data_IF_012589622523
#
_entry.id   IF_012589622523
#
_cell.length_a   1.000
_cell.length_b   1.000
_cell.length_c   1.000
_cell.angle_alpha   90.00
_cell.angle_beta   90.00
_cell.angle_gamma   90.00
#
_symmetry.space_group_name_H-M   'P 1'
#
loop_
_entity.id
_entity.type
_entity.pdbx_description
1 polymer ?
#
# COMPACT_ATOMS: atom_id res chain seq x y z
N UNK A 1 6.20 -53.83 61.64
CA UNK A 1 5.65 -53.36 60.07
C UNK A 1 4.97 -52.54 60.08
N UNK A 2 6.03 -51.42 59.70
CA UNK A 2 6.16 -49.90 59.56
C UNK A 2 5.22 -49.39 58.16
N UNK A 3 4.41 -48.52 58.13
CA UNK A 3 3.33 -48.27 56.51
C UNK A 3 4.61 -46.52 56.39
N UNK A 4 4.92 -46.73 55.47
CA UNK A 4 5.25 -45.33 55.01
C UNK A 4 4.33 -45.09 53.89
N UNK A 5 3.90 -43.48 54.81
CA UNK A 5 3.06 -42.50 53.49
C UNK A 5 3.92 -42.15 52.77
N UNK A 6 3.82 -42.42 51.52
CA UNK A 6 4.25 -41.64 50.28
C UNK A 6 3.07 -40.41 49.57
N UNK A 7 4.19 -38.99 49.80
CA UNK A 7 3.40 -38.21 49.28
C UNK A 7 3.47 -37.84 48.21
N UNK A 8 3.01 -37.96 47.17
CA UNK A 8 2.58 -37.06 45.95
C UNK A 8 2.94 -36.25 45.58
N UNK A 9 4.01 -35.30 45.30
CA UNK A 9 4.02 -34.64 44.73
C UNK A 9 3.32 -33.87 43.26
N UNK A 10 2.71 -33.27 43.08
CA UNK A 10 1.63 -32.76 42.06
C UNK A 10 2.65 -31.74 41.32
N UNK A 11 3.64 -31.86 40.62
CA UNK A 11 4.51 -30.72 39.89
C UNK A 11 3.64 -30.48 38.90
N UNK A 12 2.27 -29.27 39.54
CA UNK A 12 1.49 -28.84 38.14
C UNK A 12 3.15 -27.73 36.90
N UNK A 13 3.19 -27.97 36.16
CA UNK A 13 3.68 -27.78 34.95
C UNK A 13 3.27 -26.78 34.13
N UNK A 14 3.36 -25.35 35.16
CA UNK A 14 2.51 -23.86 33.93
C UNK A 14 3.11 -24.54 33.14
N UNK A 15 2.39 -24.47 31.80
CA UNK A 15 2.53 -23.98 30.33
C UNK A 15 2.86 -22.77 30.22
N UNK A 16 4.05 -22.15 30.59
CA UNK A 16 4.49 -20.54 29.73
C UNK A 16 4.24 -20.68 28.64
N UNK A 17 3.16 -19.87 28.19
CA UNK A 17 2.76 -19.58 26.87
C UNK A 17 3.43 -18.37 26.75
N UNK A 18 4.98 -18.46 26.15
CA UNK A 18 5.63 -17.54 25.71
C UNK A 18 4.07 -16.70 24.52
N UNK A 19 4.27 -15.44 25.12
CA UNK A 19 3.88 -14.76 23.61
C UNK A 19 4.68 -15.16 22.61
N UNK A 20 4.36 -16.09 21.65
CA UNK A 20 5.05 -15.64 20.17
C UNK A 20 4.77 -14.50 19.79
N UNK A 21 6.28 -13.26 19.33
CA UNK A 21 6.09 -12.37 18.90
C UNK A 21 4.82 -11.53 18.16
N UNK A 22 3.87 -11.48 18.86
CA UNK A 22 2.47 -11.08 18.00
C UNK A 22 3.41 -10.08 17.36
N UNK A 23 3.11 -9.81 16.42
CA UNK A 23 3.77 -8.99 15.15
C UNK A 23 2.53 -7.80 14.90
N UNK A 24 2.18 -6.98 15.67
CA UNK A 24 1.14 -5.93 16.37
C UNK A 24 1.49 -4.83 15.42
N UNK A 25 0.39 -4.05 14.93
CA UNK A 25 0.11 -2.92 14.00
C UNK A 25 0.91 -2.08 14.25
N UNK A 26 2.09 -2.10 15.07
CA UNK A 26 2.25 -0.78 16.60
C UNK A 26 4.00 -0.87 15.95
N UNK A 27 4.13 0.30 15.63
CA UNK A 27 6.10 0.55 15.79
C UNK A 27 6.05 1.72 15.53
N UNK A 28 7.88 2.02 15.35
CA UNK A 28 8.90 3.63 15.49
C UNK A 28 8.90 3.89 14.48
N UNK A 29 8.41 3.25 13.40
CA UNK A 29 9.15 3.56 12.21
C UNK A 29 8.01 2.83 10.74
N UNK A 30 7.37 3.41 10.20
CA UNK A 30 6.38 3.75 8.96
C UNK A 30 7.19 4.07 7.57
N UNK A 31 6.86 2.92 6.46
CA UNK A 31 6.78 3.47 5.23
C UNK A 31 5.24 3.23 4.04
N UNK A 32 4.80 4.17 3.41
CA UNK A 32 4.30 4.20 2.70
C UNK A 32 4.15 5.16 1.27
N UNK A 33 3.53 4.54 0.80
CA UNK A 33 2.62 5.64 -0.42
C UNK A 33 1.86 5.85 -0.65
N UNK A 34 1.36 6.73 -0.39
CA UNK A 34 0.04 7.05 -0.59
C UNK A 34 -1.15 6.94 -2.13
N UNK A 35 -2.21 6.26 -2.16
CA UNK A 35 -2.40 5.40 -3.65
C UNK A 35 -2.71 6.84 -4.21
N UNK A 36 -2.86 7.26 -5.65
CA UNK A 36 -3.83 8.03 -6.39
C UNK A 36 -5.11 7.82 -6.47
N UNK A 37 -6.03 8.31 -5.82
CA UNK A 37 -7.33 8.17 -6.08
C UNK A 37 -7.60 8.98 -7.22
N UNK A 38 -9.06 8.39 -7.86
CA UNK A 38 -9.75 9.46 -8.66
C UNK A 38 -10.35 10.83 -7.83
N UNK A 39 -10.12 11.63 -8.35
CA UNK A 39 -10.51 13.08 -8.04
C UNK A 39 -12.13 13.30 -8.75
N UNK A 40 -12.03 12.41 -9.92
CA UNK A 40 -13.46 12.43 -10.50
C UNK A 40 -14.78 11.76 -10.01
N UNK A 41 -14.40 10.35 -9.10
CA UNK A 41 -15.34 10.06 -8.16
C UNK A 41 -16.25 11.03 -6.91
N UNK A 42 -15.79 12.57 -7.16
CA UNK A 42 -16.63 13.50 -6.41
C UNK A 42 -15.51 13.81 -5.16
N UNK A 43 -14.22 13.75 -5.27
CA UNK A 43 -13.19 14.72 -4.20
C UNK A 43 -12.21 13.74 -4.48
N UNK A 44 -11.24 14.42 -4.00
CA UNK A 44 -9.64 14.13 -3.66
C UNK A 44 -9.00 14.16 -2.58
N UNK A 45 -9.79 15.25 -1.46
CA UNK A 45 -9.44 15.40 -0.06
C UNK A 45 -10.69 15.66 0.36
N UNK A 46 -11.24 15.87 2.11
CA UNK A 46 -9.68 15.53 2.80
C UNK A 46 -8.63 14.20 2.35
N UNK A 47 -7.42 14.55 3.19
CA UNK A 47 -6.88 13.07 3.16
C UNK A 47 -6.02 13.39 4.64
N UNK A 48 -5.54 12.57 5.43
CA UNK A 48 -5.23 12.47 6.97
C UNK A 48 -4.10 11.06 6.98
N UNK A 49 -3.61 11.64 8.28
CA UNK A 49 -2.54 10.43 8.74
C UNK A 49 -3.25 10.73 10.54
N UNK A 50 -3.66 9.24 10.60
CA UNK A 50 -4.27 9.15 12.27
C UNK A 50 -2.98 8.39 13.16
N UNK A 51 -2.34 9.26 13.95
CA UNK A 51 -1.77 8.45 15.04
C UNK A 51 -1.98 8.00 16.49
N UNK A 52 -1.69 6.66 17.27
CA UNK A 52 -2.33 6.87 18.36
C UNK A 52 -1.10 6.29 18.89
N UNK A 53 -0.59 6.85 20.12
CA UNK A 53 0.27 6.37 21.33
C UNK A 53 -0.20 5.54 22.59
N UNK A 54 0.81 4.36 22.64
CA UNK A 54 0.37 3.98 23.98
C UNK A 54 0.40 4.29 25.19
N UNK A 55 1.83 3.61 25.96
CA UNK A 55 1.56 4.07 27.49
C UNK A 55 2.47 5.09 27.46
N UNK A 56 3.28 5.51 26.18
CA UNK A 56 4.29 6.18 26.25
C UNK A 56 4.37 7.24 25.63
N UNK A 57 4.31 8.23 25.86
CA UNK A 57 4.04 10.01 24.84
C UNK A 57 5.36 9.67 23.72
N UNK A 58 5.17 9.90 22.26
CA UNK A 58 5.86 10.14 21.36
C UNK A 58 6.28 11.52 20.78
N UNK A 59 7.60 11.46 19.84
CA UNK A 59 7.73 12.74 19.41
C UNK A 59 7.28 12.03 17.72
N UNK A 60 7.23 13.23 17.01
CA UNK A 60 6.76 12.12 15.50
C UNK A 60 7.48 12.73 14.54
N UNK A 61 8.10 12.57 13.26
CA UNK A 61 8.20 12.73 12.79
C UNK A 61 7.70 12.21 11.22
N UNK A 62 7.11 13.12 10.23
CA UNK A 62 6.62 12.59 8.85
C UNK A 62 7.59 13.21 7.82
N UNK A 63 7.88 12.98 6.97
CA UNK A 63 8.92 13.20 5.71
C UNK A 63 8.84 12.73 4.19
N UNK A 64 9.09 12.87 3.11
CA UNK A 64 9.29 12.31 2.07
C UNK A 64 10.88 12.32 1.85
N UNK A 65 11.92 11.75 2.02
CA UNK A 65 13.02 11.75 1.46
C UNK A 65 13.29 11.98 0.26
N UNK A 66 13.06 11.63 -0.35
CA UNK A 66 13.29 12.08 -2.02
C UNK A 66 12.13 13.22 -2.61
N UNK A 67 11.42 13.80 -1.44
CA UNK A 67 10.99 14.95 -2.30
C UNK A 67 10.70 15.87 -1.28
N UNK A 68 11.90 16.83 -1.24
CA UNK A 68 11.91 18.00 -0.35
C UNK A 68 10.75 18.72 -0.34
N UNK A 69 9.93 19.05 -1.18
CA UNK A 69 9.10 20.00 -1.63
C UNK A 69 7.18 19.30 -0.57
N UNK A 70 7.97 18.02 -0.06
CA UNK A 70 6.56 17.96 0.70
C UNK A 70 7.39 18.46 2.15
N UNK A 71 6.66 18.80 2.71
CA UNK A 71 6.98 19.62 4.37
C UNK A 71 6.97 18.55 5.28
N UNK A 72 8.03 18.92 6.56
CA UNK A 72 8.75 17.78 7.36
C UNK A 72 7.51 18.34 8.64
N UNK A 73 6.97 17.60 8.80
CA UNK A 73 5.94 17.41 10.34
C UNK A 73 6.74 17.06 11.70
N UNK A 74 6.78 17.55 12.77
CA UNK A 74 7.28 17.52 13.62
C UNK A 74 5.97 18.08 14.77
N UNK A 75 5.62 16.64 15.61
CA UNK A 75 4.96 17.20 16.72
C UNK A 75 5.37 16.02 17.72
N UNK A 76 4.54 16.64 19.04
CA UNK A 76 4.72 15.21 20.03
C UNK A 76 3.23 15.22 20.44
N UNK A 77 3.06 13.80 20.73
CA UNK A 77 1.60 13.50 21.49
C UNK A 77 2.07 12.81 22.90
N UNK A 78 1.38 12.64 23.80
CA UNK A 78 0.84 12.90 25.67
C UNK A 78 0.92 11.02 25.49
N UNK A 79 1.52 10.58 26.00
CA UNK A 79 0.53 9.24 26.26
C UNK A 79 -1.18 8.89 26.11
N UNK A 80 -1.34 7.70 25.77
CA UNK A 80 -2.80 7.43 25.15
C UNK A 80 -3.55 8.50 24.81
N UNK A 81 -2.93 8.93 23.74
CA UNK A 81 -3.81 9.76 22.72
C UNK A 81 -3.67 9.50 21.27
N UNK A 82 -4.53 10.21 20.48
CA UNK A 82 -4.66 10.37 19.24
C UNK A 82 -4.66 11.82 18.55
N UNK A 83 -4.05 11.58 17.22
CA UNK A 83 -3.90 12.92 16.97
C UNK A 83 -4.11 12.55 15.31
N UNK A 84 -4.57 14.09 14.66
CA UNK A 84 -4.65 13.66 13.20
C UNK A 84 -4.28 14.60 12.48
N UNK A 85 -3.24 14.14 11.29
CA UNK A 85 -2.18 14.95 10.59
C UNK A 85 -3.38 15.26 9.45
N UNK A 86 -3.59 16.62 8.99
CA UNK A 86 -4.12 16.87 8.03
C UNK A 86 -2.88 17.55 6.98
N UNK A 87 -3.46 16.72 6.09
CA UNK A 87 -2.33 16.71 4.63
C UNK A 87 -3.32 17.01 3.23
N UNK A 88 -4.24 17.88 3.25
CA UNK A 88 -5.01 17.83 2.20
C UNK A 88 -4.48 18.93 1.60
N UNK A 89 -3.82 20.07 2.03
CA UNK A 89 -3.36 21.08 1.10
C UNK A 89 -1.92 20.79 0.43
N UNK A 90 -1.21 19.11 0.68
CA UNK A 90 -0.72 18.34 0.04
C UNK A 90 -0.75 17.69 -0.91
N UNK A 91 -2.23 17.41 -1.18
CA UNK A 91 -2.40 15.86 -1.80
C UNK A 91 -1.71 15.76 -3.26
N UNK A 92 -1.40 16.62 -4.23
CA UNK A 92 -0.65 16.50 -5.63
C UNK A 92 0.85 16.24 -5.00
N UNK A 93 1.42 16.42 -3.84
CA UNK A 93 2.78 15.78 -3.47
C UNK A 93 2.72 14.79 -2.70
N UNK A 94 1.58 14.00 -1.99
CA UNK A 94 1.15 13.00 -0.96
C UNK A 94 0.74 11.44 -2.11
N UNK A 95 -0.20 11.96 -3.11
CA UNK A 95 -0.77 10.65 -4.04
C UNK A 95 0.41 10.59 -5.06
N UNK A 96 0.86 9.42 -5.20
CA UNK A 96 1.62 8.34 -6.16
C UNK A 96 1.05 8.36 -7.23
N UNK A 97 0.66 9.28 -8.05
CA UNK A 97 -0.19 9.68 -9.73
C UNK A 97 0.82 9.02 -10.54
N UNK A 98 0.27 8.01 -11.36
CA UNK A 98 1.50 7.83 -12.36
C UNK A 98 2.40 8.53 -12.72
N UNK A 99 3.62 8.50 -12.66
CA UNK A 99 4.71 9.79 -13.11
C UNK A 99 5.53 9.05 -14.20
N UNK A 100 6.75 9.62 -14.73
CA UNK A 100 7.52 8.80 -15.72
C UNK A 100 9.07 10.18 -14.90
N UNK A 101 9.92 9.18 -14.19
CA UNK A 101 11.11 9.22 -13.82
C UNK A 101 12.70 8.71 -14.29
N UNK A 102 13.63 9.33 -14.35
CA UNK A 102 14.68 8.60 -14.71
C UNK A 102 15.10 7.67 -15.61
N UNK A 103 13.90 7.52 -16.67
CA UNK A 103 13.85 6.12 -17.41
C UNK A 103 12.61 4.85 -17.46
N UNK A 104 12.23 5.15 -16.11
CA UNK A 104 11.25 4.23 -15.87
C UNK A 104 9.92 4.66 -15.82
N UNK A 105 9.11 4.54 -16.20
CA UNK A 105 7.42 4.63 -15.91
C UNK A 105 6.97 4.24 -15.04
N UNK A 106 6.23 4.77 -14.02
CA UNK A 106 5.11 4.69 -13.14
C UNK A 106 6.71 5.00 -11.95
N UNK A 107 7.80 5.17 -11.82
CA UNK A 107 8.71 5.97 -10.64
C UNK A 107 8.37 7.51 -10.69
N UNK A 108 8.14 7.78 -9.11
CA UNK A 108 8.23 8.91 -8.58
C UNK A 108 8.91 9.09 -7.27
N UNK A 109 8.77 10.18 -6.31
CA UNK A 109 9.44 10.49 -5.36
C UNK A 109 8.82 10.87 -3.87
N UNK A 110 7.45 9.71 -4.03
CA UNK A 110 6.28 9.84 -2.93
C UNK A 110 6.20 8.59 -2.34
N UNK A 111 7.51 8.21 -1.52
CA UNK A 111 7.39 7.59 -0.46
C UNK A 111 7.33 8.40 1.03
N UNK A 112 6.68 8.33 2.07
CA UNK A 112 6.58 8.74 2.77
C UNK A 112 7.11 7.85 4.44
N UNK A 113 7.63 8.47 4.77
CA UNK A 113 8.55 8.12 5.86
C UNK A 113 7.97 8.87 7.07
N UNK A 114 7.59 7.81 8.60
CA UNK A 114 7.23 8.49 9.41
C UNK A 114 8.27 7.92 10.66
N UNK A 115 8.20 9.04 11.31
CA UNK A 115 9.62 8.20 12.48
C UNK A 115 9.04 8.49 13.67
N UNK A 116 9.12 7.56 14.99
CA UNK A 116 8.52 8.27 16.17
C UNK A 116 9.75 7.47 17.03
N UNK A 117 10.20 8.35 18.27
CA UNK A 117 10.73 7.43 19.15
C UNK A 117 10.45 6.46 19.84
N UNK A 118 8.72 6.28 20.75
CA UNK A 118 8.31 5.61 21.23
C UNK A 118 6.84 4.80 19.83
N UNK A 119 6.65 3.86 20.73
CA UNK A 119 5.12 2.78 19.85
C UNK A 119 4.30 3.80 19.74
N UNK A 120 3.77 3.87 18.02
CA UNK A 120 2.63 4.31 17.68
C UNK A 120 1.87 3.58 16.88
N UNK A 121 0.71 3.63 16.42
CA UNK A 121 -0.22 2.73 15.46
C UNK A 121 -0.47 4.02 14.69
N UNK A 122 -0.58 3.63 13.12
CA UNK A 122 -0.79 5.14 12.02
C UNK A 122 -1.56 4.32 10.50
N UNK A 123 -2.63 4.67 10.19
CA UNK A 123 -3.20 4.42 9.36
C UNK A 123 -3.37 5.79 8.50
N UNK A 124 -3.41 6.06 6.99
CA UNK A 124 -3.90 6.64 6.19
C UNK A 124 -5.42 6.82 6.21
N UNK A 125 -6.02 7.94 5.73
CA UNK A 125 -7.59 7.83 5.26
C UNK A 125 -7.12 8.77 3.95
N UNK A 126 -8.22 8.23 3.27
CA UNK A 126 -8.97 9.26 2.52
C UNK A 126 -10.21 9.40 2.64
N UNK A 127 -10.55 10.30 3.25
CA UNK A 127 -11.82 11.17 3.51
C UNK A 127 -13.13 12.42 3.09
N UNK A 128 -12.72 11.61 1.51
CA UNK A 128 -13.33 12.41 0.36
C UNK A 128 -14.99 11.72 0.68
N UNK A 129 -16.12 12.99 -0.06
CA UNK A 129 -17.13 12.71 0.06
C UNK A 129 -17.50 11.35 -0.50
N UNK A 130 -17.32 10.73 -1.79
CA UNK A 130 -17.61 9.18 -1.74
C UNK A 130 -16.26 8.77 -2.24
N UNK A 131 -16.21 7.55 -2.08
CA UNK A 131 -14.91 6.40 -2.43
C UNK A 131 -13.91 6.51 -0.89
N UNK A 132 -14.32 7.06 0.39
CA UNK A 132 -13.56 6.97 1.41
C UNK A 132 -12.90 5.53 1.54
N UNK A 133 -11.90 5.55 2.49
CA UNK A 133 -11.16 4.35 2.78
C UNK A 133 -9.79 4.29 3.74
N UNK A 134 -9.87 3.34 4.36
CA UNK A 134 -8.40 4.09 5.16
C UNK A 134 -7.01 2.58 5.13
N UNK A 135 -6.15 3.38 4.99
CA UNK A 135 -5.16 2.33 4.67
C UNK A 135 -4.09 2.30 5.98
N UNK A 136 -4.17 0.89 6.79
CA UNK A 136 -3.62 0.71 7.32
C UNK A 136 -1.79 0.13 7.58
N UNK A 137 -1.10 1.04 8.46
CA UNK A 137 0.50 1.23 8.32
C UNK A 137 0.73 -0.19 8.99
N UNK A 138 2.21 -0.74 8.30
CA UNK A 138 2.27 -1.82 9.17
C UNK A 138 3.34 -2.22 9.75
N UNK A 139 4.38 -0.87 9.49
CA UNK A 139 5.33 -0.52 10.43
C UNK A 139 6.85 -1.50 9.55
N UNK A 140 7.32 -2.32 10.71
CA UNK A 140 8.49 -3.18 10.15
C UNK A 140 7.20 -4.53 9.69
N UNK A 141 6.38 -5.01 10.14
CA UNK A 141 5.60 -6.16 9.49
C UNK A 141 5.18 -5.68 7.99
N UNK A 142 5.26 -4.17 7.24
CA UNK A 142 5.36 -4.18 6.48
C UNK A 142 6.63 -4.36 5.21
N UNK A 143 7.48 -4.40 6.24
CA UNK A 143 8.74 -4.59 5.20
C UNK A 143 9.67 -5.57 5.02
N UNK A 144 9.88 -6.05 3.56
CA UNK A 144 10.74 -7.17 3.44
C UNK A 144 11.10 -7.23 1.62
N UNK A 145 11.45 -8.37 1.68
CA UNK A 145 12.23 -8.29 0.07
C UNK A 145 10.96 -9.46 -0.79
N UNK A 146 10.35 -9.94 -0.79
CA UNK A 146 9.47 -10.47 -1.63
C UNK A 146 7.87 -9.99 -0.96
N UNK A 147 6.83 -10.28 -2.03
CA UNK A 147 5.36 -9.95 -2.10
C UNK A 147 4.66 -10.68 -3.48
N UNK A 148 3.76 -11.05 -3.02
CA UNK A 148 2.19 -11.21 -3.91
C UNK A 148 1.21 -9.64 -3.91
N UNK A 149 1.35 -9.49 -5.08
CA UNK A 149 -0.14 -8.36 -5.54
C UNK A 149 -1.14 -9.08 -5.31
N UNK A 150 -2.28 -8.86 -4.58
CA UNK A 150 -3.84 -9.47 -4.34
C UNK A 150 -4.34 -8.56 -5.28
N UNK A 151 -5.53 -8.82 -5.92
CA UNK A 151 -6.45 -7.69 -6.78
C UNK A 151 -7.61 -8.66 -6.94
N UNK A 152 -9.04 -8.71 -6.27
CA UNK A 152 -10.05 -9.11 -7.04
C UNK A 152 -10.15 -8.82 -8.44
N UNK A 153 -10.64 -9.78 -9.40
CA UNK A 153 -10.64 -10.21 -10.69
C UNK A 153 -12.08 -9.88 -11.49
N UNK A 154 -13.15 -9.15 -10.52
CA UNK A 154 -14.71 -9.62 -11.04
C UNK A 154 -15.09 -7.94 -11.65
N UNK A 155 -15.16 -7.09 -10.57
CA UNK A 155 -15.18 -5.18 -10.26
C UNK A 155 -14.19 -5.24 -11.38
N UNK A 156 -14.28 -4.12 -11.73
CA UNK A 156 -14.04 -3.26 -13.38
C UNK A 156 -13.89 -1.81 -12.41
N UNK A 157 -13.60 -1.37 -12.53
CA UNK A 157 -12.88 0.33 -12.09
C UNK A 157 -13.56 1.22 -12.88
N UNK A 158 -14.41 2.26 -12.19
CA UNK A 158 -15.19 2.95 -12.76
C UNK A 158 -14.45 3.91 -13.59
N UNK A 159 -15.09 4.71 -14.93
CA UNK A 159 -15.16 5.55 -15.75
C UNK A 159 -16.06 6.32 -16.24
N UNK A 160 -16.10 7.42 -16.22
CA UNK A 160 -17.38 8.15 -16.93
C UNK A 160 -17.35 9.19 -18.20
N UNK A 161 -18.22 9.81 -18.66
CA UNK A 161 -17.84 10.87 -19.60
C UNK A 161 -17.38 11.50 -19.24
N UNK A 162 -17.69 12.37 -18.11
CA UNK A 162 -17.06 13.45 -17.34
C UNK A 162 -15.64 13.48 -16.81
N UNK A 163 -14.93 11.91 -16.94
CA UNK A 163 -13.96 11.75 -16.03
C UNK A 163 -12.82 12.21 -17.12
N UNK A 164 -12.06 12.33 -16.69
CA UNK A 164 -10.69 13.51 -17.69
C UNK A 164 -9.99 11.49 -17.27
N UNK A 165 -9.40 11.40 -16.11
CA UNK A 165 -8.91 9.87 -16.52
C UNK A 165 -9.08 8.76 -15.24
N UNK A 166 -9.88 7.58 -15.95
CA UNK A 166 -10.46 6.53 -15.03
C UNK A 166 -9.98 6.16 -13.62
N UNK A 167 -10.77 5.78 -13.00
CA UNK A 167 -10.16 4.73 -12.16
C UNK A 167 -9.22 3.61 -12.32
N UNK A 168 -8.08 3.32 -11.66
CA UNK A 168 -7.46 1.90 -11.71
C UNK A 168 -6.91 0.97 -10.95
N UNK A 169 -7.24 -0.17 -10.66
CA UNK A 169 -6.20 -1.12 -9.52
C UNK A 169 -4.52 -0.57 -10.02
N UNK A 170 -3.94 -0.66 -8.52
CA UNK A 170 -2.30 -0.46 -9.32
C UNK A 170 -1.90 -0.97 -7.56
N UNK A 171 -0.50 -1.46 -7.36
CA UNK A 171 0.10 -1.78 -6.33
C UNK A 171 1.20 -0.12 -6.59
N UNK A 172 1.55 -0.06 -5.31
CA UNK A 172 2.52 1.16 -4.70
C UNK A 172 3.50 0.87 -4.09
N UNK A 173 5.14 0.97 -4.51
CA UNK A 173 6.45 0.49 -3.56
C UNK A 173 6.69 2.21 -2.78
N UNK A 174 6.82 1.60 -1.88
CA UNK A 174 8.51 2.48 -0.71
C UNK A 174 9.23 1.73 -1.36
N UNK A 175 10.18 2.58 -1.56
CA UNK A 175 11.83 2.28 -1.50
C UNK A 175 12.40 2.41 -0.10
N UNK A 176 13.13 1.82 0.86
CA UNK A 176 13.65 2.13 1.84
C UNK A 176 15.09 2.50 2.02
N UNK A 177 15.84 1.86 0.70
CA UNK A 177 17.04 1.62 0.69
C UNK A 177 17.85 2.01 -0.67
N UNK A 178 18.82 2.47 -0.38
CA UNK A 178 19.40 3.13 -1.45
C UNK A 178 19.86 1.86 -2.69
N UNK A 179 19.87 1.94 -4.34
CA UNK A 179 20.39 1.10 -5.07
C UNK A 179 19.43 -0.43 -4.60
N UNK A 180 18.42 -0.01 -4.61
CA UNK A 180 17.03 -1.15 -4.94
C UNK A 180 17.03 -1.77 -6.29
N UNK A 181 16.66 -2.61 -6.56
CA UNK A 181 16.41 -3.39 -7.83
C UNK A 181 14.88 -4.24 -7.49
N UNK A 182 13.91 -4.25 -8.44
CA UNK A 182 12.76 -5.00 -8.11
C UNK A 182 12.56 -5.86 -9.34
N UNK A 183 12.53 -7.11 -9.09
CA UNK A 183 12.18 -8.22 -10.55
C UNK A 183 10.70 -8.64 -10.21
N UNK A 184 9.79 -8.18 -11.02
CA UNK A 184 8.09 -8.14 -11.32
C UNK A 184 8.53 -9.73 -12.45
N UNK A 185 7.98 -10.97 -11.43
CA UNK A 185 7.50 -11.91 -12.40
C UNK A 185 5.74 -11.43 -12.43
N UNK A 186 5.59 -11.05 -13.62
CA UNK A 186 4.16 -10.49 -14.08
C UNK A 186 3.56 -12.37 -14.51
N UNK A 187 2.16 -12.95 -14.07
CA UNK A 187 1.52 -14.08 -14.58
C UNK A 187 1.25 -13.74 -15.92
N UNK A 188 0.95 -15.06 -16.87
CA UNK A 188 0.72 -15.19 -18.27
C UNK A 188 -0.85 -13.92 -18.52
N UNK A 189 -1.10 -13.51 -19.16
CA UNK A 189 -2.26 -12.77 -19.52
C UNK A 189 -2.38 -11.77 -18.52
N UNK A 190 -1.67 -11.29 -17.88
CA UNK A 190 -1.46 -9.69 -17.27
C UNK A 190 -0.49 -8.69 -17.37
N UNK A 191 -0.43 -8.04 -17.50
CA UNK A 191 0.38 -6.91 -17.76
C UNK A 191 0.18 -5.82 -17.49
N UNK A 192 1.51 -5.15 -17.30
CA UNK A 192 1.93 -3.71 -16.10
C UNK A 192 1.58 -2.31 -17.21
N UNK A 193 0.96 -1.53 -17.32
CA UNK A 193 1.44 -0.28 -17.90
C UNK A 193 3.33 0.48 -18.16
N UNK A 194 3.62 0.55 -19.50
CA UNK A 194 5.56 1.15 -19.17
C UNK A 194 5.18 2.44 -19.79
N UNK A 195 4.08 3.65 -19.75
CA UNK A 195 3.89 4.58 -20.47
C UNK A 195 3.96 4.34 -22.09
N UNK A 196 4.92 5.28 -22.75
CA UNK A 196 5.22 5.25 -24.44
C UNK A 196 5.29 3.77 -24.87
N UNK A 197 6.38 2.83 -23.94
CA UNK A 197 6.74 1.34 -24.49
C UNK A 197 5.86 0.61 -24.19
N UNK A 198 6.16 -0.56 -24.64
CA UNK A 198 5.26 -1.85 -25.12
C UNK A 198 5.43 -1.85 -23.63
N UNK A 199 3.83 -2.54 -23.25
CA UNK A 199 3.45 -3.22 -21.70
C UNK A 199 4.31 -4.65 -21.06
N UNK A 200 5.23 -4.24 -20.07
CA UNK A 200 5.96 -4.99 -19.29
C UNK A 200 4.99 -6.43 -18.97
N UNK A 201 5.60 -7.69 -19.60
CA UNK A 201 4.94 -8.90 -19.10
C UNK A 201 6.42 -9.80 -18.44
N UNK A 202 5.95 -10.64 -18.46
CA UNK A 202 6.87 -11.92 -18.08
C UNK A 202 7.90 -11.50 -16.62
N UNK A 203 8.96 -11.86 -16.59
CA UNK A 203 9.88 -11.13 -15.54
C UNK A 203 10.69 -10.13 -16.44
N UNK A 204 10.75 -9.10 -15.44
CA UNK A 204 11.23 -7.57 -15.21
C UNK A 204 11.90 -7.12 -14.27
N UNK A 205 12.77 -7.04 -14.81
CA UNK A 205 14.06 -5.97 -14.10
C UNK A 205 13.87 -4.64 -14.06
N UNK A 206 13.61 -3.82 -13.08
CA UNK A 206 13.40 -2.18 -12.63
C UNK A 206 14.65 -1.50 -11.72
N UNK A 207 15.13 -0.76 -11.91
CA UNK A 207 16.03 0.26 -11.07
C UNK A 207 17.57 0.62 -11.67
N UNK A 208 17.74 1.06 -10.84
CA UNK A 208 18.01 1.23 -9.79
C UNK A 208 16.80 2.37 -8.89
N UNK A 209 16.32 1.90 -7.64
CA UNK A 209 15.73 2.76 -6.75
C UNK A 209 16.46 3.18 -5.96
N UNK A 210 15.91 4.52 -5.29
CA UNK A 210 16.94 5.17 -4.17
C UNK A 210 15.79 5.36 -2.78
N UNK A 211 16.51 5.44 -1.69
CA UNK A 211 16.06 5.71 -0.63
C UNK A 211 14.68 6.57 -0.59
N UNK A 212 13.49 6.64 -0.52
CA UNK A 212 12.35 7.70 -0.14
C UNK A 212 11.59 7.89 -1.82
N UNK A 213 12.18 7.37 -3.06
CA UNK A 213 11.84 7.06 -4.27
C UNK A 213 10.48 6.07 -3.98
N UNK A 214 9.50 6.38 -5.04
CA UNK A 214 8.13 5.46 -5.15
C UNK A 214 8.25 4.88 -6.58
N UNK A 215 7.62 3.49 -6.60
CA UNK A 215 7.25 3.39 -7.54
C UNK A 215 5.13 2.81 -8.17
N UNK A 216 4.72 2.78 -9.47
CA UNK A 216 3.71 2.80 -9.13
C UNK A 216 3.02 1.52 -10.21
N UNK A 217 3.24 0.36 -10.01
CA UNK A 217 2.54 -0.43 -10.92
C UNK A 217 1.05 -0.30 -11.39
N UNK A 218 0.56 0.12 -12.27
CA UNK A 218 -0.53 -0.23 -12.93
C UNK A 218 -1.12 -1.10 -14.11
N UNK A 219 -2.21 -1.33 -14.24
CA UNK A 219 -2.34 -2.93 -14.95
C UNK A 219 -2.14 -2.13 -16.21
N UNK A 220 -1.98 -2.79 -17.31
CA UNK A 220 -1.84 -1.80 -18.83
C UNK A 220 -3.39 -2.08 -19.70
N UNK A 221 -3.85 -1.66 -20.24
CA UNK A 221 -5.19 -2.24 -20.92
C UNK A 221 -4.80 -3.64 -22.13
N UNK A 222 -5.45 -4.29 -21.68
CA UNK A 222 -5.72 -5.52 -22.81
C UNK A 222 -6.06 -5.17 -24.01
N UNK A 223 -5.44 -5.18 -25.27
CA UNK A 223 -5.58 -4.30 -26.91
C UNK A 223 -7.26 -5.52 -27.42
N UNK A 224 -7.33 -6.32 -26.91
CA UNK A 224 -8.99 -7.46 -26.85
C UNK A 224 -9.20 -7.37 -25.80
N UNK A 225 -9.68 -6.81 -24.85
CA UNK A 225 -10.34 -6.47 -23.77
C UNK A 225 -12.04 -6.93 -24.21
N UNK A 226 -12.96 -7.83 -24.08
CA UNK A 226 -14.06 -8.16 -24.78
C UNK A 226 -14.80 -7.37 -24.38
N UNK A 227 -14.72 -6.79 -23.41
CA UNK A 227 -15.48 -5.72 -22.70
C UNK A 227 -14.83 -4.61 -21.50
N UNK A 228 -14.95 -3.71 -22.50
CA UNK A 228 -14.69 -2.25 -21.22
C UNK A 228 -16.15 -1.86 -21.68
N UNK A 229 -17.07 -1.67 -20.45
CA UNK A 229 -18.39 -1.44 -20.33
C UNK A 229 -17.90 0.16 -20.97
N UNK A 230 -18.92 0.42 -22.16
CA UNK A 230 -18.48 1.73 -22.86
C UNK A 230 -18.93 3.25 -22.26
N UNK A 231 -18.53 3.20 -21.18
CA UNK A 231 -18.87 4.92 -20.50
C UNK A 231 -18.41 6.32 -21.22
N UNK A 232 -17.94 5.93 -22.10
CA UNK A 232 -17.34 7.40 -22.67
C UNK A 232 -16.07 6.46 -23.16
N UNK A 233 -15.79 6.91 -24.03
CA UNK A 233 -13.82 6.44 -24.44
C UNK A 233 -13.43 7.78 -24.35
N UNK A 234 -12.48 7.80 -23.13
CA UNK A 234 -11.26 9.03 -23.50
C UNK A 234 -10.07 8.78 -22.91
N UNK A 235 -8.84 9.67 -23.48
CA UNK A 235 -7.91 9.47 -24.10
C UNK A 235 -6.84 9.12 -22.86
N UNK A 236 -7.40 8.66 -21.40
CA UNK A 236 -6.37 8.09 -20.45
C UNK A 236 -7.35 6.41 -20.42
N UNK A 237 -8.32 6.34 -20.60
CA UNK A 237 -8.95 4.77 -20.84
C UNK A 237 -8.72 3.61 -21.67
N UNK A 238 -7.21 4.39 -22.32
CA UNK A 238 -6.61 3.49 -23.98
C UNK A 238 -5.33 3.14 -22.75
N UNK A 239 -5.33 3.42 -22.00
CA UNK A 239 -3.88 3.40 -20.68
C UNK A 239 -3.70 2.26 -19.84
N UNK A 240 -4.41 2.40 -19.06
CA UNK A 240 -4.77 1.55 -18.06
C UNK A 240 -5.63 0.91 -17.92
N UNK A 241 -5.88 -0.44 -17.45
CA UNK A 241 -6.76 -1.59 -17.51
C UNK A 241 -7.41 -1.79 -16.53
N UNK A 242 -8.76 -1.78 -16.87
CA UNK A 242 -9.65 -1.54 -15.50
C UNK A 242 -10.68 -2.32 -15.49
N UNK A 243 -10.73 -3.57 -16.60
CA UNK A 243 -11.61 -5.14 -16.18
C UNK A 243 -11.01 -5.36 -15.08
N UNK A 244 -12.12 -6.06 -14.07
CA UNK A 244 -10.96 -7.07 -13.51
C UNK A 244 -10.56 -8.24 -13.23
N UNK A 245 -10.40 -8.84 -15.25
CA UNK A 245 -9.42 -9.17 -15.42
C UNK A 245 -8.14 -8.98 -16.02
N UNK A 246 -7.66 -7.47 -15.92
CA UNK A 246 -6.38 -6.70 -16.49
C UNK A 246 -6.30 -6.51 -15.17
N UNK A 247 -6.76 -6.76 -13.83
CA UNK A 247 -6.01 -6.48 -12.43
C UNK A 247 -4.83 -7.39 -12.01
N UNK A 248 -3.35 -6.79 -11.45
CA UNK A 248 -2.76 -7.24 -11.28
C UNK A 248 -2.30 -8.39 -10.08
N UNK A 249 -3.16 -9.13 -10.27
CA UNK A 249 -3.35 -10.36 -8.94
C UNK A 249 -1.95 -10.84 -9.29
N UNK A 250 -1.81 -11.46 -8.59
CA UNK A 250 -0.60 -12.89 -8.92
C UNK A 250 0.36 -12.02 -9.14
N UNK A 251 0.91 -11.15 -9.30
CA UNK A 251 2.58 -10.50 -9.96
C UNK A 251 3.29 -10.52 -8.50
N UNK A 252 4.05 -11.37 -8.41
CA UNK A 252 5.33 -11.86 -7.62
C UNK A 252 6.20 -9.90 -7.78
N UNK A 253 6.70 -9.71 -6.47
CA UNK A 253 7.68 -8.85 -6.53
C UNK A 253 8.87 -8.94 -5.69
N UNK A 254 10.00 -9.20 -6.19
CA UNK A 254 11.19 -9.30 -5.09
C UNK A 254 11.69 -8.23 -5.27
N UNK A 255 13.12 -8.52 -4.12
CA UNK A 255 14.24 -7.50 -4.51
C UNK A 255 15.25 -8.14 -4.40
N UNK A 256 16.68 -7.37 -4.66
CA UNK A 256 17.86 -7.41 -4.62
C UNK A 256 18.56 -7.49 -3.24
N UNK A 257 17.64 -8.21 -2.37
CA UNK A 257 17.51 -8.34 -0.66
C UNK A 257 17.58 -6.88 0.56
N UNK A 258 16.80 -5.70 -0.57
CA UNK A 258 17.17 -4.53 -0.01
C UNK A 258 15.04 -4.60 0.48
N UNK A 259 14.98 -3.94 2.10
CA UNK A 259 13.39 -3.99 1.99
C UNK A 259 12.52 -2.71 1.24
N UNK A 260 11.43 -3.24 0.92
CA UNK A 260 10.46 -2.21 0.27
C UNK A 260 8.87 -2.56 1.41
N UNK A 261 8.22 -1.38 1.20
CA UNK A 261 6.69 -1.44 1.20
C UNK A 261 5.59 -1.64 0.48
N UNK A 262 5.02 -2.19 0.30
CA UNK A 262 3.72 -2.25 -0.78
C UNK A 262 2.46 -1.88 -0.44
N UNK A 263 1.62 -0.83 -1.31
CA UNK A 263 0.33 -0.67 -0.69
C UNK A 263 -0.41 -1.24 -1.93
N UNK A 264 -1.74 -1.67 -1.66
CA UNK A 264 -2.31 -1.68 -3.04
C UNK A 264 -3.46 -0.99 -2.82
N UNK A 265 -4.21 -0.77 -4.08
CA UNK A 265 -5.38 0.29 -4.34
C UNK A 265 -5.98 -0.65 -5.70
N UNK A 266 -7.27 -0.59 -4.93
CA UNK A 266 -8.56 -1.04 -6.50
C UNK A 266 -9.77 -0.07 -6.61
N UNK A 267 -8.98 0.90 -6.99
CA UNK A 267 -10.06 2.47 -7.25
C UNK A 267 -11.62 2.37 -7.65
N UNK A 268 -12.68 2.76 -7.36
CA UNK A 268 -13.66 2.98 -7.97
C UNK A 268 -14.33 1.67 -8.20
N UNK A 269 -14.13 0.68 -7.52
CA UNK A 269 -14.53 -0.62 -8.02
C UNK A 269 -16.09 -0.86 -8.04
N UNK A 270 -16.49 -1.11 -8.93
CA UNK A 270 -17.83 -1.28 -9.70
C UNK A 270 -18.62 -2.25 -8.71
N UNK A 271 -19.80 -1.82 -7.99
CA UNK A 271 -20.18 -2.99 -7.35
C UNK A 271 -21.00 -4.17 -8.08
N UNK A 272 -21.09 -5.09 -8.00
CA UNK A 272 -21.54 -6.18 -8.83
C UNK A 272 -23.10 -6.54 -8.89
N UNK A 273 -23.52 -5.20 -7.60
CA UNK A 273 -24.88 -5.51 -7.84
C UNK A 273 -25.30 -4.38 -7.27
N UNK A 274 -25.92 -3.11 -7.61
CA UNK A 274 -26.63 -1.75 -7.10
C UNK A 274 -25.48 -1.18 -8.29
N UNK A 275 -26.08 0.55 -7.46
CA UNK A 275 -25.39 1.90 -8.33
C UNK A 275 -23.48 2.59 -7.90
N UNK A 276 -23.36 1.15 -6.63
CA UNK A 276 -22.37 2.30 -5.63
C UNK A 276 -20.87 1.53 -6.64
N UNK A 277 -19.56 2.52 -6.46
CA UNK A 277 -18.61 1.62 -6.69
C UNK A 277 -17.50 2.06 -5.54
N UNK A 278 -16.78 1.85 -5.35
CA UNK A 278 -15.89 2.40 -3.69
C UNK A 278 -14.54 1.86 -3.72
N UNK A 279 -14.08 2.07 -3.03
CA UNK A 279 -11.96 2.09 -2.90
C UNK A 279 -12.15 0.81 -2.01
N UNK A 280 -10.95 0.10 -2.39
CA UNK A 280 -10.60 -1.43 -1.69
C UNK A 280 -9.21 -1.01 -1.82
N UNK A 281 -8.56 -0.62 -0.36
CA UNK A 281 -6.83 -1.18 -0.47
C UNK A 281 -6.26 -1.50 0.63
N UNK A 282 -4.98 -2.09 1.48
CA UNK A 282 -4.67 -2.25 2.07
C UNK A 282 -2.76 -2.16 2.27
N UNK A 283 -2.05 -1.70 2.59
CA UNK A 283 -0.94 -2.49 2.99
C UNK A 283 -0.14 -3.58 2.95
N UNK A 284 -0.19 -4.73 2.10
CA UNK A 284 0.53 -5.64 2.33
C UNK A 284 1.47 -5.73 3.02
N UNK A 285 1.55 -7.83 3.15
CA UNK A 285 2.97 -7.68 4.33
C UNK A 285 3.54 -8.65 3.15
N UNK A 286 5.06 -9.00 3.31
CA UNK A 286 5.50 -9.84 2.83
C UNK A 286 5.56 -11.16 3.08
N UNK A 287 6.18 -12.11 1.78
CA UNK A 287 5.92 -13.35 2.16
C UNK A 287 6.05 -14.77 3.13
N UNK A 288 7.36 -13.61 3.62
CA UNK A 288 8.35 -14.61 5.09
C UNK A 288 7.68 -14.00 6.35
N UNK A 289 6.13 -13.44 6.27
CA UNK A 289 5.44 -13.13 7.60
C UNK A 289 4.15 -13.19 7.43
N UNK A 290 3.60 -13.68 5.82
CA UNK A 290 2.53 -14.39 5.79
C UNK A 290 2.14 -15.18 6.07
N UNK A 291 0.95 -15.35 7.27
CA UNK A 291 0.34 -16.78 7.99
C UNK A 291 1.08 -17.26 8.82
N UNK A 292 1.99 -16.08 9.46
CA UNK A 292 2.87 -16.43 11.16
C UNK A 292 1.59 -15.82 11.78
N UNK A 293 1.57 -16.44 12.99
CA UNK A 293 1.09 -15.93 14.67
C UNK A 293 2.32 -16.41 15.12
#
# INVERSE_FOLDING_TARGET
MVRKSGAVLTILAGMWFHPLDVLAQTDREFWFVAPDITKYHNGETPIFFYFTTTDLPANIKVDMPANPSFPVFNFSMPAHASYKLDVSAYVALVENRYDYKDGIPGKSNKAIHIVSDNLVTVYYECSMQNNPDIFALKGKNALGTEFFVSFQERMFNMSQSSWQEPAYSAFEIAFTEDNTYITLEIPPGKQIYNGSNPPLTGTVVLGPFHRGESYSGAPAIRKYAPYIPKTGYYSWDKYFGRVGADHLNGVRITTNGKKIAVTLKDDSMKALVGGCYDLAGDQTVPVNIVGKT
#
